data_IF_023938536361
#
_entry.id   IF_023938536361
#
_cell.length_a   1.000
_cell.length_b   1.000
_cell.length_c   1.000
_cell.angle_alpha   90.00
_cell.angle_beta   90.00
_cell.angle_gamma   90.00
#
_symmetry.space_group_name_H-M   'P 1'
#
loop_
_entity.id
_entity.type
_entity.pdbx_description
1 polymer ?
#
# COMPACT_ATOMS: atom_id res chain seq x y z
N UNK A 1 7.56 16.66 29.38
CA UNK A 1 6.13 17.62 28.35
C UNK A 1 4.87 17.30 28.86
N UNK A 2 4.16 18.27 29.05
CA UNK A 2 2.40 18.49 29.58
C UNK A 2 1.56 18.15 28.61
N UNK A 3 1.27 17.26 28.16
CA UNK A 3 0.41 16.98 27.05
C UNK A 3 -1.10 18.62 26.76
N UNK A 4 -1.80 18.79 26.02
CA UNK A 4 -2.52 19.60 25.68
C UNK A 4 -3.48 19.89 26.33
N UNK A 5 -3.97 18.21 26.44
CA UNK A 5 -5.44 17.65 27.27
C UNK A 5 -5.56 18.33 28.25
N UNK A 6 -3.66 17.99 28.90
CA UNK A 6 -3.47 17.89 30.18
C UNK A 6 -3.89 19.47 31.16
N UNK A 7 -3.15 20.26 30.41
CA UNK A 7 -3.41 21.92 30.59
C UNK A 7 -4.61 22.45 30.39
N UNK A 8 -5.64 21.61 29.46
CA UNK A 8 -7.00 22.49 29.20
C UNK A 8 -7.57 21.72 30.45
N UNK A 9 -7.54 20.61 31.13
CA UNK A 9 -7.75 20.20 32.09
C UNK A 9 -7.62 21.00 33.73
N UNK A 10 -6.13 20.92 33.81
CA UNK A 10 -6.16 21.79 34.87
C UNK A 10 -6.33 23.26 35.17
N UNK A 11 -6.37 24.02 33.75
CA UNK A 11 -7.22 25.36 33.43
C UNK A 11 -8.87 25.29 33.91
N UNK A 12 -9.30 24.60 33.32
CA UNK A 12 -10.37 24.07 33.38
C UNK A 12 -11.06 24.25 35.29
N UNK A 13 -10.54 23.16 35.78
CA UNK A 13 -10.37 23.17 37.40
C UNK A 13 -10.29 24.39 38.04
N UNK A 14 -9.33 24.94 37.73
CA UNK A 14 -8.72 26.39 37.77
C UNK A 14 -9.88 27.23 38.01
N UNK A 15 -10.35 27.28 36.78
CA UNK A 15 -11.19 28.94 36.61
C UNK A 15 -12.36 28.24 37.05
N UNK A 16 -12.52 27.03 37.65
CA UNK A 16 -14.15 26.97 38.49
C UNK A 16 -13.87 26.40 39.36
N UNK A 17 -12.62 26.40 39.99
CA UNK A 17 -13.23 26.05 41.34
C UNK A 17 -13.61 26.57 42.32
N UNK A 18 -13.44 27.75 42.21
CA UNK A 18 -14.64 28.58 43.06
C UNK A 18 -16.42 28.23 42.60
N UNK A 19 -16.79 27.47 41.50
CA UNK A 19 -18.25 27.51 41.05
C UNK A 19 -18.80 25.99 40.97
N UNK A 20 -18.20 25.26 42.07
CA UNK A 20 -18.47 24.06 42.18
C UNK A 20 -19.86 23.69 41.89
N UNK A 21 -20.75 22.52 41.56
CA UNK A 21 -21.76 22.41 41.39
C UNK A 21 -22.20 21.39 42.63
N UNK A 22 -23.58 21.85 43.13
CA UNK A 22 -24.04 21.23 44.68
C UNK A 22 -24.79 20.09 44.24
N UNK A 23 -25.32 20.65 43.08
CA UNK A 23 -26.56 19.07 42.75
C UNK A 23 -25.94 18.42 41.17
N UNK A 24 -26.74 17.41 41.34
CA UNK A 24 -26.28 15.64 41.08
C UNK A 24 -26.25 16.36 39.17
N UNK A 25 -27.32 16.73 38.84
CA UNK A 25 -27.29 17.54 37.57
C UNK A 25 -26.97 18.38 37.13
N UNK A 26 -26.12 19.64 37.99
CA UNK A 26 -24.77 20.47 37.81
C UNK A 26 -23.74 19.78 37.58
N UNK A 27 -23.24 18.67 38.28
CA UNK A 27 -22.07 17.53 38.10
C UNK A 27 -22.17 16.90 36.74
N UNK A 28 -23.06 16.88 36.07
CA UNK A 28 -22.70 16.12 34.81
C UNK A 28 -22.78 17.09 33.86
N UNK A 29 -22.99 18.83 34.20
CA UNK A 29 -22.67 19.61 32.93
C UNK A 29 -21.66 20.25 32.83
N UNK A 30 -20.84 20.14 34.39
CA UNK A 30 -19.84 20.34 34.81
C UNK A 30 -18.77 19.37 33.89
N UNK A 31 -18.64 17.75 33.96
CA UNK A 31 -18.08 16.83 33.74
C UNK A 31 -18.25 16.98 31.68
N UNK A 32 -19.36 17.20 31.66
CA UNK A 32 -19.46 17.26 29.90
C UNK A 32 -18.80 18.60 29.18
N UNK A 33 -18.84 19.42 30.01
CA UNK A 33 -17.97 20.72 29.37
C UNK A 33 -16.37 20.78 29.52
N UNK A 34 -15.95 20.19 30.91
CA UNK A 34 -14.84 19.65 31.30
C UNK A 34 -14.51 18.58 29.66
N UNK A 35 -14.99 17.44 29.79
CA UNK A 35 -14.37 16.40 29.23
C UNK A 35 -14.32 17.05 27.34
N UNK A 36 -15.37 18.19 27.19
CA UNK A 36 -15.41 18.50 25.58
C UNK A 36 -14.00 19.30 25.47
N UNK A 37 -13.75 20.50 26.45
CA UNK A 37 -12.58 21.34 26.25
C UNK A 37 -11.10 20.26 26.42
N UNK A 38 -11.45 19.22 27.20
CA UNK A 38 -9.93 18.50 26.95
C UNK A 38 -9.95 17.48 26.10
N UNK A 39 -10.66 17.24 25.13
CA UNK A 39 -10.97 16.42 24.10
C UNK A 39 -10.62 17.18 23.20
N UNK A 40 -11.09 18.68 22.59
CA UNK A 40 -10.67 19.40 21.50
C UNK A 40 -8.95 19.66 21.99
N UNK A 41 -9.04 20.04 22.96
CA UNK A 41 -7.39 20.90 23.39
C UNK A 41 -6.74 19.33 23.20
N UNK A 42 -6.75 18.14 23.10
CA UNK A 42 -6.39 16.76 22.97
C UNK A 42 -6.34 16.44 21.54
N UNK A 43 -7.02 16.68 21.00
CA UNK A 43 -7.29 16.18 19.55
C UNK A 43 -6.27 17.80 18.63
N UNK A 44 -6.44 18.90 19.00
CA UNK A 44 -5.69 19.83 18.30
C UNK A 44 -4.24 19.65 18.59
N UNK A 45 -4.19 19.58 19.61
CA UNK A 45 -2.57 19.15 20.19
C UNK A 45 -1.59 17.93 19.24
N UNK A 46 -2.83 17.01 19.00
CA UNK A 46 -2.09 15.46 18.45
C UNK A 46 -2.04 15.86 16.96
N UNK A 47 -3.27 16.43 16.42
CA UNK A 47 -3.56 17.02 15.16
C UNK A 47 -2.11 17.48 14.52
N UNK A 48 -1.23 18.42 15.60
CA UNK A 48 -0.39 19.21 14.90
C UNK A 48 0.88 18.08 14.60
N UNK A 49 1.11 17.51 15.75
CA UNK A 49 2.23 16.38 15.61
C UNK A 49 1.65 15.17 15.03
N UNK A 50 0.59 14.33 14.53
CA UNK A 50 0.40 13.89 13.28
C UNK A 50 0.59 14.37 11.94
N UNK A 51 0.06 15.29 11.86
CA UNK A 51 0.70 16.23 10.67
C UNK A 51 2.53 16.31 9.93
N UNK A 52 2.78 16.97 11.65
CA UNK A 52 4.17 16.89 11.10
C UNK A 52 4.66 15.57 10.85
N UNK A 53 4.59 14.52 11.99
CA UNK A 53 5.04 13.25 11.52
C UNK A 53 4.61 12.21 9.86
N UNK A 54 3.41 12.66 9.56
CA UNK A 54 2.57 12.18 8.67
C UNK A 54 3.45 12.65 7.25
N UNK A 55 3.64 13.87 7.21
CA UNK A 55 4.26 14.78 6.43
C UNK A 55 5.39 14.43 6.30
N UNK A 56 6.33 14.45 7.26
CA UNK A 56 8.27 14.10 7.59
C UNK A 56 8.37 12.71 6.46
N UNK A 57 7.15 11.60 6.83
CA UNK A 57 7.34 10.05 6.53
C UNK A 57 6.81 10.77 4.77
N UNK A 58 5.36 11.17 4.45
CA UNK A 58 5.51 11.22 3.29
C UNK A 58 6.25 11.73 2.42
N UNK A 59 7.39 13.06 2.44
CA UNK A 59 8.64 13.86 2.34
C UNK A 59 9.73 12.62 1.95
N UNK A 60 9.89 12.09 3.22
CA UNK A 60 11.09 10.63 2.90
C UNK A 60 10.90 9.63 1.74
N UNK A 61 9.45 9.37 1.95
CA UNK A 61 9.28 8.36 0.62
C UNK A 61 9.13 9.34 -0.62
N UNK A 62 8.78 10.23 -0.96
CA UNK A 62 8.40 10.73 -2.09
C UNK A 62 9.89 11.54 -2.51
N UNK A 63 11.09 11.48 -1.84
CA UNK A 63 12.55 12.06 -1.86
C UNK A 63 12.94 10.22 -2.99
N UNK A 64 12.92 9.39 -1.87
CA UNK A 64 13.05 8.49 -1.98
C UNK A 64 13.02 7.40 -3.30
N UNK A 65 11.75 7.58 -3.52
CA UNK A 65 11.01 7.05 -4.57
C UNK A 65 11.38 8.11 -6.12
N UNK A 66 11.74 9.61 -5.81
CA UNK A 66 12.28 10.12 -6.69
C UNK A 66 13.46 10.56 -7.09
N UNK A 67 14.14 9.94 -5.95
CA UNK A 67 15.75 9.54 -6.40
C UNK A 67 16.13 8.85 -7.35
N UNK A 68 15.00 7.45 -6.56
CA UNK A 68 15.32 6.64 -8.45
C UNK A 68 14.56 6.24 -9.21
N UNK A 69 13.91 7.13 -9.71
CA UNK A 69 13.17 7.52 -10.90
C UNK A 69 14.53 8.40 -11.23
N UNK A 70 14.62 9.34 -10.68
CA UNK A 70 15.82 10.66 -11.58
C UNK A 70 16.65 9.67 -11.65
N UNK A 71 17.42 8.99 -11.08
CA UNK A 71 18.45 8.08 -11.43
C UNK A 71 18.67 7.39 -12.54
N UNK A 72 16.74 6.02 -12.46
CA UNK A 72 16.64 5.72 -13.48
C UNK A 72 16.68 6.51 -15.06
N UNK A 73 16.02 8.02 -14.94
CA UNK A 73 15.41 9.37 -15.75
C UNK A 73 17.24 9.67 -16.80
N UNK A 74 17.96 9.86 -16.11
CA UNK A 74 18.60 10.52 -16.10
C UNK A 74 20.56 10.12 -15.97
N UNK A 75 20.82 9.33 -15.48
CA UNK A 75 22.12 8.54 -14.66
C UNK A 75 22.57 7.38 -15.73
N UNK A 76 21.50 6.68 -15.65
CA UNK A 76 21.80 5.14 -16.35
C UNK A 76 20.47 4.89 -17.34
N UNK A 77 20.05 5.83 -18.73
CA UNK A 77 19.09 4.88 -19.88
C UNK A 77 20.26 3.88 -20.10
N UNK A 78 20.88 3.12 -19.67
CA UNK A 78 21.74 2.10 -19.95
C UNK A 78 21.90 0.78 -19.62
N UNK A 79 21.67 1.18 -18.23
CA UNK A 79 21.78 -0.24 -17.17
C UNK A 79 20.04 -0.86 -17.18
N UNK A 80 19.53 -0.48 -18.25
CA UNK A 80 18.22 -0.99 -18.33
C UNK A 80 18.28 -2.41 -19.39
N UNK A 81 19.39 -2.25 -19.81
CA UNK A 81 19.88 -4.00 -20.39
C UNK A 81 20.85 -4.95 -19.71
N UNK A 82 21.11 -4.44 -18.28
CA UNK A 82 21.84 -5.36 -17.65
C UNK A 82 21.00 -5.93 -16.63
N UNK A 83 20.05 -5.18 -16.38
CA UNK A 83 18.67 -5.03 -15.20
C UNK A 83 17.66 -5.92 -15.83
N UNK A 84 17.66 -6.88 -17.19
CA UNK A 84 16.84 -7.17 -17.18
C UNK A 84 17.13 -9.02 -17.02
N UNK A 85 17.75 -9.13 -15.96
CA UNK A 85 18.12 -10.23 -15.19
C UNK A 85 17.81 -10.43 -13.36
N UNK A 86 17.43 -8.96 -13.09
CA UNK A 86 16.41 -8.76 -12.57
C UNK A 86 14.65 -8.60 -12.57
N UNK A 87 14.13 -9.37 -12.38
CA UNK A 87 12.35 -9.09 -12.52
C UNK A 87 12.02 -7.86 -11.60
N UNK A 88 11.53 -6.89 -12.19
CA UNK A 88 10.66 -5.73 -11.03
C UNK A 88 9.72 -6.20 -10.67
N UNK A 89 9.94 -6.40 -9.17
CA UNK A 89 8.83 -7.17 -8.32
C UNK A 89 7.46 -6.52 -8.76
N UNK A 90 6.83 -7.59 -8.90
CA UNK A 90 5.53 -7.04 -9.53
C UNK A 90 4.52 -6.51 -8.14
N UNK A 91 5.03 -6.84 -6.88
CA UNK A 91 3.91 -6.13 -5.71
C UNK A 91 5.02 -5.16 -5.32
N UNK A 92 5.98 -4.40 -6.16
CA UNK A 92 5.98 -2.86 -5.90
C UNK A 92 5.20 -2.09 -6.32
N UNK A 93 4.53 -1.35 -5.78
CA UNK A 93 3.67 0.00 -6.12
C UNK A 93 4.32 1.27 -5.85
N UNK A 94 4.47 2.00 -7.16
CA UNK A 94 5.46 3.15 -7.36
C UNK A 94 5.93 3.55 -8.51
N UNK A 95 6.66 4.89 -8.33
CA UNK A 95 6.78 5.62 -10.01
C UNK A 95 8.15 4.78 -10.00
N UNK A 96 9.08 4.77 -9.62
CA UNK A 96 10.42 3.91 -9.78
C UNK A 96 9.88 2.35 -10.01
N UNK A 97 11.13 1.98 -10.86
CA UNK A 97 10.73 0.68 -11.84
C UNK A 97 12.00 -0.40 -11.33
N UNK A 98 12.76 0.37 -11.07
CA UNK A 98 14.32 -0.48 -10.93
C UNK A 98 14.62 -0.98 -9.85
N UNK A 99 16.07 -1.77 -8.97
CA UNK A 99 16.35 -2.08 -7.78
C UNK A 99 16.43 -0.90 -6.87
N UNK A 100 16.21 -1.20 -5.47
CA UNK A 100 16.75 -0.08 -4.55
C UNK A 100 18.34 -0.27 -4.67
N UNK A 101 18.56 0.56 -4.31
CA UNK A 101 20.13 1.18 -3.97
C UNK A 101 20.07 1.48 -2.53
N UNK A 102 20.88 1.65 -2.00
CA UNK A 102 21.19 1.67 -0.33
C UNK A 102 21.20 3.28 -0.18
N UNK A 103 21.75 3.97 -1.89
CA UNK A 103 22.23 5.14 -1.69
C UNK A 103 20.90 6.35 -1.64
N UNK A 104 19.89 5.80 -2.16
CA UNK A 104 17.88 6.15 -2.37
C UNK A 104 18.05 6.72 -0.75
N UNK A 105 17.87 5.79 -0.14
CA UNK A 105 17.42 6.19 1.52
C UNK A 105 18.50 6.89 2.24
N UNK A 106 19.84 7.04 1.65
CA UNK A 106 20.57 7.62 2.36
C UNK A 106 20.57 8.96 2.10
N UNK A 107 19.95 9.80 0.61
CA UNK A 107 19.73 11.07 0.24
C UNK A 107 18.72 10.80 0.45
N UNK A 108 17.53 10.20 0.89
CA UNK A 108 16.28 10.73 1.31
C UNK A 108 16.22 11.30 2.81
N UNK A 109 16.93 10.53 3.44
CA UNK A 109 17.73 10.35 5.08
C UNK A 109 18.26 11.85 5.52
N UNK A 110 19.07 12.28 4.50
CA UNK A 110 19.68 13.43 4.61
C UNK A 110 19.09 14.44 4.21
N UNK A 111 18.45 14.56 3.13
CA UNK A 111 17.38 15.22 2.71
C UNK A 111 16.50 15.94 3.91
N UNK A 112 15.83 14.88 4.46
CA UNK A 112 14.93 15.33 5.68
C UNK A 112 15.39 15.50 6.55
N UNK A 113 16.41 15.36 6.65
CA UNK A 113 17.38 15.65 7.77
C UNK A 113 17.72 17.36 7.92
N UNK A 114 18.17 17.85 6.35
CA UNK A 114 18.29 19.07 6.13
C UNK A 114 16.38 20.13 6.15
N UNK A 115 15.79 19.41 5.54
CA UNK A 115 14.46 20.06 5.97
C UNK A 115 14.21 20.58 7.51
N UNK A 116 14.15 19.31 8.44
CA UNK A 116 13.90 19.42 9.52
C UNK A 116 14.96 20.44 10.12
N UNK A 117 15.97 20.37 10.09
CA UNK A 117 17.32 21.35 9.95
C UNK A 117 16.48 22.77 9.79
N UNK A 118 16.13 23.12 8.52
CA UNK A 118 15.63 24.47 8.53
C UNK A 118 14.26 24.67 9.28
N UNK A 119 13.44 23.49 9.17
CA UNK A 119 12.05 23.82 9.83
C UNK A 119 12.57 24.00 11.33
N UNK A 120 13.02 23.60 12.01
CA UNK A 120 12.92 23.23 13.70
C UNK A 120 14.43 24.27 13.75
N UNK A 121 14.85 25.28 12.98
CA UNK A 121 16.23 26.01 13.29
C UNK A 121 17.19 25.32 14.10
N UNK A 122 17.69 24.37 13.85
CA UNK A 122 18.35 23.98 14.40
C UNK A 122 20.03 24.37 14.42
N UNK A 123 20.83 24.72 15.40
CA UNK A 123 21.87 25.45 15.64
C UNK A 123 22.53 24.17 14.84
N UNK A 124 24.06 25.01 13.98
CA UNK A 124 24.76 23.87 12.97
C UNK A 124 25.93 22.66 13.72
N UNK A 125 25.65 22.43 14.95
CA UNK A 125 26.35 21.30 15.35
C UNK A 125 25.55 20.42 15.59
N UNK A 126 24.28 20.38 15.75
CA UNK A 126 23.08 19.70 15.84
C UNK A 126 22.72 19.35 14.51
N UNK A 127 22.12 20.34 13.52
CA UNK A 127 22.54 19.67 12.21
C UNK A 127 23.32 19.07 11.65
N UNK A 128 24.39 18.58 11.76
CA UNK A 128 25.21 17.99 11.01
C UNK A 128 25.04 16.46 11.83
N UNK A 129 25.09 16.74 13.06
CA UNK A 129 24.57 15.48 13.82
C UNK A 129 23.59 14.82 12.86
N UNK A 130 22.21 15.24 12.88
CA UNK A 130 20.92 15.16 12.08
C UNK A 130 21.36 14.72 11.31
N UNK A 131 22.12 15.46 10.14
CA UNK A 131 22.53 14.90 8.81
C UNK A 131 23.22 13.70 8.77
N UNK A 132 24.18 13.20 9.59
CA UNK A 132 24.72 11.68 9.73
C UNK A 132 23.55 11.03 9.97
N UNK A 133 22.85 11.06 11.25
CA UNK A 133 21.88 9.98 11.50
C UNK A 133 20.76 9.76 10.67
N UNK A 134 20.37 10.98 9.54
CA UNK A 134 19.57 10.93 8.80
C UNK A 134 20.25 9.94 7.75
N UNK A 135 21.39 10.50 7.33
CA UNK A 135 22.29 9.30 6.14
C UNK A 135 22.36 8.09 6.41
N UNK A 136 22.50 7.74 7.74
CA UNK A 136 23.04 6.25 8.28
C UNK A 136 21.42 5.25 8.44
N UNK A 137 20.34 6.14 9.42
CA UNK A 137 19.27 5.15 8.89
C UNK A 137 18.95 4.93 8.13
N UNK A 138 18.60 6.44 6.94
CA UNK A 138 18.19 6.23 5.55
C UNK A 138 18.54 5.00 5.12
N UNK A 139 20.25 4.79 4.64
CA UNK A 139 21.17 3.60 4.37
C UNK A 139 20.49 2.39 4.99
N UNK A 140 20.60 2.77 6.00
CA UNK A 140 19.55 0.89 6.68
C UNK A 140 18.86 0.68 6.36
N UNK A 141 17.27 1.85 6.59
CA UNK A 141 15.95 1.41 5.87
C UNK A 141 15.69 1.17 4.36
N UNK A 142 16.74 1.46 3.04
CA UNK A 142 16.93 0.94 2.02
C UNK A 142 17.66 -0.69 1.85
N UNK A 143 18.74 -0.71 2.80
CA UNK A 143 19.44 -2.04 3.29
C UNK A 143 18.17 -2.77 3.94
N UNK A 144 17.16 -2.89 4.35
CA UNK A 144 16.64 -3.90 4.70
C UNK A 144 15.47 -3.89 3.29
N UNK A 145 14.96 -2.49 2.70
CA UNK A 145 13.83 -3.14 1.49
C UNK A 145 14.75 -4.30 1.03
N UNK A 146 16.01 -4.07 0.38
CA UNK A 146 16.97 -5.14 -0.50
C UNK A 146 17.03 -6.45 0.19
N UNK A 147 17.15 -6.82 1.21
CA UNK A 147 17.14 -7.62 1.94
C UNK A 147 15.85 -8.65 1.76
N UNK A 148 14.41 -7.64 2.23
CA UNK A 148 13.24 -8.15 1.53
C UNK A 148 12.47 -8.26 0.46
N UNK A 149 13.48 -7.41 -0.48
CA UNK A 149 12.90 -8.25 -1.76
C UNK A 149 14.07 -9.53 -2.28
N UNK A 150 14.75 -9.85 -1.57
CA UNK A 150 15.62 -10.93 -2.02
C UNK A 150 14.84 -12.09 -1.37
N UNK A 151 14.34 -12.00 -0.51
CA UNK A 151 13.64 -12.78 0.68
C UNK A 151 12.39 -13.22 -0.10
N UNK A 152 11.41 -12.46 -0.86
CA UNK A 152 10.01 -12.40 -1.47
C UNK A 152 11.02 -12.91 -2.70
N UNK A 153 11.83 -12.53 -3.59
CA UNK A 153 11.78 -13.27 -5.03
C UNK A 153 11.87 -15.49 -4.49
N UNK A 154 13.31 -15.44 -3.26
CA UNK A 154 13.02 -17.13 -2.67
C UNK A 154 11.33 -17.71 -2.82
N UNK A 155 11.03 -16.88 -2.16
CA UNK A 155 9.28 -17.46 -1.40
C UNK A 155 8.41 -17.84 -3.07
N UNK A 156 8.92 -16.48 -4.05
CA UNK A 156 8.31 -16.56 -5.17
C UNK A 156 8.45 -17.71 -6.04
N UNK A 157 9.67 -18.08 -6.40
CA UNK A 157 10.13 -19.22 -6.79
C UNK A 157 9.77 -20.86 -5.94
N UNK A 158 9.85 -20.34 -4.48
CA UNK A 158 9.00 -21.99 -3.98
C UNK A 158 7.68 -22.42 -4.30
N UNK A 159 6.93 -21.26 -4.76
CA UNK A 159 5.39 -21.01 -5.12
C UNK A 159 4.87 -21.52 -6.50
N UNK A 160 6.33 -21.39 -7.29
CA UNK A 160 6.00 -21.45 -8.68
C UNK A 160 6.85 -23.51 -9.13
N UNK A 161 7.90 -23.45 -8.35
CA UNK A 161 7.53 -24.83 -7.98
C UNK A 161 6.62 -25.61 -7.57
N UNK A 162 5.90 -25.16 -6.33
CA UNK A 162 4.76 -25.92 -5.68
C UNK A 162 3.51 -26.11 -6.96
N UNK A 163 3.25 -24.42 -7.46
CA UNK A 163 2.32 -24.70 -8.63
C UNK A 163 2.67 -25.53 -9.59
N UNK A 164 4.03 -25.77 -10.15
CA UNK A 164 4.46 -26.62 -11.49
C UNK A 164 4.38 -27.85 -10.75
N UNK A 165 4.63 -28.12 -9.31
CA UNK A 165 4.07 -29.58 -8.62
C UNK A 165 2.66 -30.04 -8.91
N UNK A 166 2.15 -28.95 -8.71
CA UNK A 166 0.60 -29.00 -8.66
C UNK A 166 -0.22 -29.56 -10.06
N UNK A 167 0.30 -28.62 -10.84
CA UNK A 167 0.36 -29.14 -12.46
C UNK A 167 0.39 -30.28 -13.06
N UNK A 168 1.47 -30.54 -12.62
CA UNK A 168 2.00 -31.65 -13.25
C UNK A 168 1.47 -32.87 -12.26
N UNK A 169 1.21 -32.81 -11.23
CA UNK A 169 0.21 -33.91 -10.45
C UNK A 169 -1.04 -33.83 -11.26
N UNK A 170 -2.10 -32.85 -11.73
CA UNK A 170 -2.92 -32.67 -12.44
C UNK A 170 -3.42 -33.50 -13.74
N UNK A 171 -2.12 -32.97 -14.61
CA UNK A 171 -1.23 -33.51 -15.58
C UNK A 171 -1.32 -35.12 -15.96
N UNK A 172 -0.33 -35.68 -14.55
CA UNK A 172 -0.56 -37.05 -14.36
C UNK A 172 -1.88 -37.59 -14.19
N UNK A 173 -2.74 -37.16 -13.46
CA UNK A 173 -4.11 -37.21 -13.32
C UNK A 173 -5.31 -37.45 -14.39
N UNK A 174 -4.79 -36.57 -14.97
CA UNK A 174 -5.72 -36.17 -16.67
C UNK A 174 -5.56 -37.28 -17.05
N UNK A 175 -3.82 -37.94 -17.20
CA UNK A 175 -3.64 -39.08 -18.16
C UNK A 175 -4.04 -40.40 -17.64
N UNK A 176 -4.18 -40.98 -15.95
CA UNK A 176 -4.78 -42.03 -16.02
C UNK A 176 -6.32 -41.89 -15.92
N UNK A 177 -7.31 -41.25 -16.73
CA UNK A 177 -8.20 -41.24 -16.85
C UNK A 177 -7.93 -42.22 -18.61
N UNK A 178 -9.39 -43.16 -17.84
CA UNK A 178 -9.59 -44.08 -18.82
C UNK A 178 -10.48 -43.94 -19.92
N UNK A 179 -10.04 -44.46 -21.27
CA UNK A 179 -10.16 -43.61 -22.85
C UNK A 179 -11.53 -43.73 -22.67
N UNK A 180 -12.26 -43.43 -23.46
CA UNK A 180 -14.22 -43.24 -23.57
C UNK A 180 -14.34 -44.51 -24.42
N UNK A 181 -14.86 -45.45 -23.94
CA UNK A 181 -15.28 -46.80 -24.51
C UNK A 181 -15.92 -46.48 -26.08
N UNK A 182 -15.27 -47.06 -27.26
CA UNK A 182 -15.90 -46.87 -28.10
C UNK A 182 -17.22 -47.87 -28.63
N UNK A 183 -18.06 -47.29 -28.79
CA UNK A 183 -19.77 -48.22 -29.22
C UNK A 183 -19.67 -48.27 -31.05
N UNK A 184 -19.50 -49.28 -31.55
CA UNK A 184 -19.69 -49.50 -32.85
C UNK A 184 -21.03 -49.24 -33.24
N UNK A 185 -21.55 -48.71 -34.32
CA UNK A 185 -22.96 -49.51 -34.85
C UNK A 185 -22.93 -48.87 -36.14
N UNK A 186 -22.49 -49.27 -37.11
CA UNK A 186 -22.77 -49.25 -38.32
C UNK A 186 -23.93 -48.22 -39.19
N UNK A 187 -23.66 -48.35 -40.74
CA UNK A 187 -24.23 -47.47 -41.86
C UNK A 187 -25.46 -48.01 -42.27
N UNK A 188 -26.46 -47.78 -43.06
CA UNK A 188 -25.94 -47.97 -44.11
C UNK A 188 -26.64 -46.73 -44.50
N UNK A 189 -26.50 -46.63 -46.24
CA UNK A 189 -26.69 -45.39 -47.32
C UNK A 189 -28.22 -45.58 -47.58
N UNK A 190 -28.78 -43.98 -47.74
CA UNK A 190 -29.60 -43.51 -48.11
C UNK A 190 -30.02 -42.33 -48.51
N UNK A 191 -30.36 -41.73 -49.71
CA UNK A 191 -30.14 -40.96 -50.56
C UNK A 191 -30.36 -39.68 -51.03
N UNK A 192 -30.11 -38.67 -51.93
CA UNK A 192 -30.30 -37.34 -52.50
C UNK A 192 -31.21 -36.76 -51.73
N UNK A 193 -30.77 -35.47 -52.33
CA UNK A 193 -31.97 -34.25 -52.91
C UNK A 193 -32.15 -32.83 -51.97
N UNK A 194 -31.51 -31.60 -52.62
CA UNK A 194 -32.38 -30.94 -52.20
C UNK A 194 -31.00 -29.39 -51.13
N UNK A 195 -30.62 -29.05 -51.75
CA UNK A 195 -30.54 -27.31 -52.30
C UNK A 195 -30.72 -26.62 -51.36
N UNK A 196 -30.35 -25.31 -51.56
CA UNK A 196 -30.02 -23.44 -50.64
C UNK A 196 -29.16 -23.69 -49.29
N UNK A 197 -28.14 -22.94 -49.59
CA UNK A 197 -27.94 -21.85 -48.76
C UNK A 197 -28.77 -20.53 -48.37
N UNK A 198 -29.10 -20.15 -47.68
CA UNK A 198 -28.41 -18.91 -47.18
C UNK A 198 -27.93 -18.61 -45.98
N UNK A 199 -27.48 -17.74 -45.44
CA UNK A 199 -27.09 -16.75 -43.88
C UNK A 199 -26.03 -17.12 -42.86
N UNK A 200 -24.93 -16.57 -43.12
CA UNK A 200 -24.34 -15.11 -42.45
C UNK A 200 -25.50 -15.62 -40.83
N UNK A 201 -24.50 -16.47 -39.71
CA UNK A 201 -24.70 -15.93 -38.21
C UNK A 201 -23.81 -14.69 -37.83
N UNK A 202 -23.32 -14.53 -36.76
CA UNK A 202 -22.47 -13.19 -36.24
C UNK A 202 -21.54 -14.59 -35.34
N UNK A 203 -20.04 -14.02 -34.76
CA UNK A 203 -19.00 -14.22 -33.87
C UNK A 203 -20.32 -13.85 -32.69
N UNK A 204 -19.97 -15.16 -31.62
CA UNK A 204 -20.47 -14.79 -29.94
C UNK A 204 -19.42 -13.75 -29.89
N UNK A 205 -20.24 -12.60 -28.79
CA UNK A 205 -19.97 -11.47 -28.04
C UNK A 205 -19.10 -12.20 -27.46
N UNK A 206 -17.66 -10.75 -27.28
CA UNK A 206 -16.64 -11.17 -26.04
C UNK A 206 -17.00 -11.22 -24.63
N UNK A 207 -16.77 -12.08 -24.03
CA UNK A 207 -16.52 -12.15 -22.47
C UNK A 207 -16.07 -10.77 -21.96
N UNK A 208 -17.31 -10.63 -21.02
CA UNK A 208 -17.22 -9.06 -20.44
C UNK A 208 -16.33 -9.48 -19.64
N UNK A 209 -15.34 -8.29 -20.04
CA UNK A 209 -14.19 -8.06 -18.68
C UNK A 209 -14.74 -7.90 -17.36
N UNK A 210 -14.07 -8.43 -16.07
CA UNK A 210 -14.64 -7.51 -14.92
C UNK A 210 -14.13 -6.30 -14.83
N UNK A 211 -15.09 -5.68 -14.33
CA UNK A 211 -15.05 -4.25 -13.54
C UNK A 211 -14.03 -4.15 -12.49
N UNK A 212 -13.15 -3.50 -12.69
CA UNK A 212 -12.48 -3.02 -11.68
C UNK A 212 -13.08 -1.78 -10.54
N UNK A 213 -13.22 -3.09 -9.32
CA UNK A 213 -14.44 -2.77 -8.00
C UNK A 213 -13.52 -1.39 -7.54
N UNK A 214 -14.54 -0.22 -7.85
CA UNK A 214 -13.32 0.79 -7.11
C UNK A 214 -13.84 0.78 -5.58
N UNK A 215 -12.69 0.74 -5.02
CA UNK A 215 -12.88 0.82 -3.77
C UNK A 215 -14.17 1.63 -2.62
N UNK A 216 -14.35 2.82 -3.32
CA UNK A 216 -15.50 3.40 -2.74
C UNK A 216 -17.33 2.01 -3.04
N UNK A 217 -17.10 1.07 -3.79
CA UNK A 217 -17.93 0.43 -3.34
C UNK A 217 -18.17 -1.01 -2.57
N UNK A 218 -16.55 -1.26 -2.35
CA UNK A 218 -16.13 -1.78 -0.86
C UNK A 218 -16.46 -1.77 0.21
N UNK A 219 -16.12 -0.23 0.40
CA UNK A 219 -16.69 0.70 1.43
C UNK A 219 -17.80 0.87 1.38
N UNK A 220 -18.83 0.63 1.03
CA UNK A 220 -20.04 1.35 0.81
C UNK A 220 -20.65 -0.63 1.36
N UNK A 221 -20.39 -1.47 0.49
CA UNK A 221 -21.13 -2.84 1.18
C UNK A 221 -20.70 -3.23 2.73
N UNK A 222 -19.30 -2.84 3.46
CA UNK A 222 -19.04 -3.01 4.99
C UNK A 222 -20.58 -2.39 5.89
N UNK A 223 -20.36 -1.22 5.07
CA UNK A 223 -21.06 0.13 5.83
C UNK A 223 -22.73 -0.30 6.14
N UNK A 224 -23.09 -1.31 5.58
CA UNK A 224 -24.75 -1.57 5.32
C UNK A 224 -25.57 -0.48 4.73
N UNK A 225 -24.87 0.43 3.82
CA UNK A 225 -25.77 1.65 3.33
C UNK A 225 -26.36 0.63 1.98
N UNK A 226 -27.22 -0.39 2.11
CA UNK A 226 -28.21 -0.71 0.68
C UNK A 226 -29.06 0.64 0.29
N UNK A 227 -28.82 1.37 -1.09
CA UNK A 227 -29.39 1.89 -1.49
C UNK A 227 -30.91 1.87 -1.39
N UNK A 228 -31.66 2.81 -1.03
CA UNK A 228 -33.36 2.63 -1.16
C UNK A 228 -33.30 3.65 -2.17
#
# INVERSE_FOLDING_TARGET
>A
MRREGGKARLRFLAENAHRQPTTVQGWYFYTKTRNYRVFFAGLRGGSKYALGLGTAAALFVAVDEGVGYARERLLDPAITREDERTPPNPRREGWRKGPVHWEDGAIAGSTLAVVAGLVYKLPNPLLLRALVMGFALGGVTSGLQIAQDKVSALRDEEERQKAAAEAAAAAAEAAAAPPPETEAAATPIDSATGETSPALAPAPPAATEPEPSSFLGRVGSWAGLGKA
#
